data_IF_030394044574
#
_entry.id   IF_030394044574
#
_cell.length_a   1.000
_cell.length_b   1.000
_cell.length_c   1.000
_cell.angle_alpha   90.00
_cell.angle_beta   90.00
_cell.angle_gamma   90.00
#
_symmetry.space_group_name_H-M   'P 1'
#
loop_
_entity.id
_entity.type
_entity.pdbx_description
1 polymer ?
#
# COMPACT_ATOMS: atom_id res chain seq x y z
N UNK A 1 43.99 26.21 60.27
CA UNK A 1 42.92 25.92 59.91
C UNK A 1 42.21 26.80 58.31
N UNK A 2 42.19 25.87 57.62
CA UNK A 2 42.15 26.36 56.18
C UNK A 2 41.04 25.89 56.20
N UNK A 3 39.69 27.48 55.72
CA UNK A 3 38.26 26.92 55.34
C UNK A 3 38.50 26.98 53.34
N UNK A 4 38.04 25.93 53.14
CA UNK A 4 38.06 25.67 51.15
C UNK A 4 36.42 26.21 51.55
N UNK A 5 35.95 26.82 51.01
CA UNK A 5 34.97 27.32 50.26
C UNK A 5 34.91 26.71 48.47
N UNK A 6 34.00 25.50 48.52
CA UNK A 6 33.67 25.10 46.94
C UNK A 6 32.60 25.99 46.94
N UNK A 7 32.60 26.99 45.44
CA UNK A 7 31.99 27.03 45.02
C UNK A 7 31.00 26.06 44.21
N UNK A 8 30.09 26.21 43.98
CA UNK A 8 28.95 25.38 43.24
C UNK A 8 28.78 26.29 41.99
N UNK A 9 28.93 25.17 40.94
CA UNK A 9 28.37 25.63 39.68
C UNK A 9 26.67 25.64 39.76
N UNK A 10 26.13 26.27 39.52
CA UNK A 10 24.77 25.83 39.15
C UNK A 10 24.92 25.45 37.41
N UNK A 11 24.66 24.38 37.29
CA UNK A 11 24.06 23.96 35.85
C UNK A 11 23.02 25.14 35.64
N UNK A 12 22.85 25.87 34.95
CA UNK A 12 21.70 26.14 34.38
C UNK A 12 21.35 24.73 33.26
N UNK A 13 19.85 23.92 34.06
CA UNK A 13 19.61 23.36 33.32
C UNK A 13 18.68 24.40 31.76
N UNK A 14 19.82 24.01 30.85
CA UNK A 14 18.80 24.64 29.28
C UNK A 14 17.49 23.59 28.87
N UNK A 15 16.49 24.26 30.07
CA UNK A 15 15.47 23.46 29.24
C UNK A 15 15.52 24.29 27.80
N UNK A 16 16.05 23.26 26.79
CA UNK A 16 15.54 23.28 25.59
C UNK A 16 13.97 22.68 25.29
N UNK A 17 13.17 23.51 24.45
CA UNK A 17 11.87 23.39 24.27
C UNK A 17 11.53 21.65 23.61
N UNK A 18 11.35 21.13 24.12
CA UNK A 18 11.07 20.15 23.67
C UNK A 18 9.61 20.34 23.06
N UNK A 19 10.23 20.42 21.72
CA UNK A 19 8.60 20.99 21.07
C UNK A 19 8.03 19.33 20.79
N UNK A 20 7.06 19.11 21.13
CA UNK A 20 5.95 17.59 21.64
C UNK A 20 6.03 17.89 19.98
N UNK A 21 6.83 16.56 19.95
CA UNK A 21 6.85 15.39 18.40
C UNK A 21 5.04 14.66 18.33
N UNK A 22 5.02 15.06 17.20
CA UNK A 22 3.42 14.46 16.40
C UNK A 22 4.00 12.74 16.82
N UNK A 23 2.98 11.98 17.64
CA UNK A 23 3.09 10.69 17.29
C UNK A 23 1.72 10.29 15.74
N UNK A 24 2.66 9.76 15.55
CA UNK A 24 1.50 8.78 14.46
C UNK A 24 1.66 8.03 14.43
N UNK A 25 0.30 7.12 15.36
CA UNK A 25 0.00 5.38 15.13
C UNK A 25 -0.70 5.07 13.69
N UNK A 26 -0.15 3.87 13.03
CA UNK A 26 -0.29 3.58 12.00
C UNK A 26 -1.15 2.01 12.17
N UNK A 27 -2.64 2.06 11.86
CA UNK A 27 -3.39 0.75 11.66
C UNK A 27 -2.97 -0.07 10.70
N UNK A 28 -3.23 -1.06 10.28
CA UNK A 28 -3.39 -1.92 9.04
C UNK A 28 -4.74 -2.14 8.36
N UNK A 29 -5.10 -2.20 7.43
CA UNK A 29 -6.56 -2.30 7.09
C UNK A 29 -6.78 -3.15 6.33
N UNK A 30 -7.43 -4.02 6.06
CA UNK A 30 -7.57 -5.41 5.55
C UNK A 30 -7.74 -6.84 6.35
N UNK A 31 -8.62 -7.65 6.16
CA UNK A 31 -9.27 -8.66 6.67
C UNK A 31 -8.71 -9.91 6.98
N UNK A 32 -8.12 -10.16 5.15
CA UNK A 32 -7.56 -11.51 4.61
C UNK A 32 -6.46 -11.61 4.24
N UNK A 33 -5.74 -10.80 4.36
CA UNK A 33 -3.84 -11.47 4.28
C UNK A 33 -3.30 -12.11 5.06
N UNK A 34 -2.18 -12.77 4.84
CA UNK A 34 -1.15 -13.73 5.77
C UNK A 34 -0.13 -12.93 6.46
N UNK A 35 -0.09 -12.70 7.65
CA UNK A 35 1.08 -12.01 8.62
C UNK A 35 2.19 -12.06 7.78
N UNK A 36 2.79 -12.18 7.08
CA UNK A 36 3.94 -12.35 6.26
C UNK A 36 3.72 -10.66 5.29
N UNK A 37 2.34 -11.02 4.75
CA UNK A 37 2.05 -9.83 4.33
C UNK A 37 2.08 -8.58 4.43
N UNK A 38 2.28 -8.26 5.57
CA UNK A 38 2.20 -7.12 6.66
C UNK A 38 3.25 -6.02 7.04
N UNK A 39 4.19 -7.32 6.63
CA UNK A 39 5.75 -6.57 7.50
C UNK A 39 6.06 -5.07 6.73
N UNK A 40 6.38 -4.61 7.86
CA UNK A 40 6.66 -2.87 7.29
C UNK A 40 8.68 -2.78 7.70
N UNK A 41 9.19 -3.00 6.69
CA UNK A 41 10.40 -2.96 6.26
C UNK A 41 11.50 -1.49 6.06
N UNK A 42 10.63 -0.24 5.34
CA UNK A 42 10.82 0.71 5.81
C UNK A 42 9.81 1.77 5.39
N UNK A 43 9.57 3.17 6.11
CA UNK A 43 8.34 3.89 6.20
C UNK A 43 9.02 5.30 5.82
N UNK A 44 8.67 5.93 4.44
CA UNK A 44 9.15 7.20 4.29
C UNK A 44 7.61 8.17 4.58
N UNK A 45 7.99 9.28 4.54
CA UNK A 45 6.66 10.43 4.35
C UNK A 45 7.07 11.87 3.76
N UNK A 46 5.80 11.91 2.74
CA UNK A 46 6.22 13.56 1.83
C UNK A 46 4.89 14.19 2.60
N UNK A 47 5.37 15.91 2.73
CA UNK A 47 4.47 16.51 3.28
C UNK A 47 4.52 17.54 2.37
N UNK A 48 2.89 17.55 2.22
CA UNK A 48 2.76 19.07 1.00
C UNK A 48 1.56 19.66 1.88
N UNK A 49 2.11 21.30 1.08
CA UNK A 49 1.17 22.66 1.51
C UNK A 49 0.73 23.04 0.53
N UNK A 50 -0.36 23.72 0.37
CA UNK A 50 -0.74 24.58 -1.08
C UNK A 50 -0.41 23.35 -2.18
N UNK A 51 -0.23 22.31 -2.47
CA UNK A 51 -0.30 21.30 -3.06
C UNK A 51 1.53 21.32 -3.79
N UNK A 52 2.11 21.70 -2.96
CA UNK A 52 3.84 21.75 -3.28
C UNK A 52 4.26 20.84 -2.33
N UNK A 53 5.15 19.76 -2.25
CA UNK A 53 5.89 19.41 -1.77
C UNK A 53 6.70 19.94 -0.39
N UNK A 54 6.95 19.88 0.54
CA UNK A 54 7.69 20.56 1.63
C UNK A 54 8.68 19.96 2.26
N UNK A 55 8.35 19.29 2.52
CA UNK A 55 9.53 17.93 3.25
C UNK A 55 9.21 17.00 3.42
N UNK A 56 10.32 16.23 2.70
CA UNK A 56 10.82 14.69 2.69
C UNK A 56 11.24 13.74 3.54
N UNK A 57 10.89 12.97 4.81
CA UNK A 57 11.09 12.12 5.60
C UNK A 57 11.76 10.63 4.68
N UNK A 58 12.83 10.72 4.28
CA UNK A 58 13.14 9.36 3.54
C UNK A 58 13.38 7.96 3.93
N UNK A 59 13.40 7.84 5.63
CA UNK A 59 13.37 6.95 6.65
C UNK A 59 13.02 7.04 8.07
N UNK A 60 11.85 6.76 8.17
CA UNK A 60 11.44 7.01 9.57
C UNK A 60 11.30 5.91 10.49
N UNK A 61 11.78 6.36 12.07
CA UNK A 61 11.77 5.37 12.74
C UNK A 61 10.44 4.47 12.90
N UNK A 62 9.88 3.12 12.80
CA UNK A 62 8.91 2.45 13.22
C UNK A 62 9.69 1.73 14.65
N UNK A 63 8.65 2.03 15.58
CA UNK A 63 9.09 0.75 16.92
C UNK A 63 8.16 -0.21 16.80
N UNK A 64 8.57 -1.11 17.68
CA UNK A 64 7.39 -2.26 17.38
C UNK A 64 6.22 -2.02 17.96
N UNK A 65 5.47 -1.06 18.25
CA UNK A 65 3.93 -0.65 18.20
C UNK A 65 3.61 0.04 16.52
N UNK A 66 4.28 -0.06 15.69
CA UNK A 66 4.08 0.90 14.25
C UNK A 66 3.92 2.16 14.95
N UNK A 67 4.64 2.99 15.06
CA UNK A 67 4.22 4.53 15.54
C UNK A 67 5.83 5.22 15.11
N UNK A 68 5.73 6.19 14.75
CA UNK A 68 6.70 7.17 14.23
C UNK A 68 6.27 8.45 14.93
N UNK A 69 7.69 9.08 15.06
CA UNK A 69 7.17 10.59 15.42
C UNK A 69 8.32 11.57 14.41
N UNK A 70 7.34 12.73 14.25
CA UNK A 70 6.97 13.75 13.02
C UNK A 70 7.49 14.92 14.35
N UNK A 71 8.96 15.72 13.54
CA UNK A 71 9.39 16.46 14.29
C UNK A 71 7.98 18.19 13.47
N UNK A 72 7.46 18.68 15.00
CA UNK A 72 6.51 19.29 14.53
C UNK A 72 6.23 21.22 13.81
N UNK A 73 7.74 21.44 13.91
CA UNK A 73 8.14 22.84 13.20
C UNK A 73 7.29 23.59 12.34
N UNK A 74 6.37 22.27 11.57
CA UNK A 74 5.28 23.10 10.72
C UNK A 74 4.55 21.76 9.96
N UNK A 75 3.16 21.46 10.95
CA UNK A 75 2.28 20.76 10.96
C UNK A 75 1.19 21.18 10.58
N UNK A 76 1.39 21.62 9.45
CA UNK A 76 -0.23 21.66 8.53
C UNK A 76 -0.09 21.16 6.89
N UNK A 77 -0.93 20.75 6.65
CA UNK A 77 -0.88 20.37 4.96
C UNK A 77 -1.29 18.92 4.75
N UNK A 78 -0.71 18.04 3.91
CA UNK A 78 -1.46 16.72 4.01
C UNK A 78 0.26 15.94 3.69
N UNK A 79 -0.23 14.52 4.71
CA UNK A 79 1.16 13.99 4.79
C UNK A 79 0.51 12.52 4.56
N UNK A 80 1.65 12.14 3.34
CA UNK A 80 1.24 10.91 2.62
C UNK A 80 2.67 9.82 3.07
N UNK A 81 2.53 8.33 3.29
CA UNK A 81 3.13 7.83 4.22
C UNK A 81 2.80 6.66 3.45
N UNK A 82 4.79 6.22 2.67
CA UNK A 82 4.92 5.18 2.02
C UNK A 82 5.71 3.81 3.10
N UNK A 83 5.11 3.09 3.07
CA UNK A 83 5.93 1.81 3.93
C UNK A 83 6.26 0.66 2.25
N UNK A 84 7.13 0.42 2.55
CA UNK A 84 7.76 -0.57 1.37
C UNK A 84 7.88 0.12 -0.18
N UNK A 85 7.90 1.38 -0.14
CA UNK A 85 7.79 2.50 -1.39
C UNK A 85 9.40 2.75 -1.52
N UNK A 86 10.16 2.65 -1.19
CA UNK A 86 11.60 3.55 -1.37
C UNK A 86 12.30 3.58 -2.63
N UNK A 87 11.66 2.15 -3.54
CA UNK A 87 12.08 2.24 -4.83
C UNK A 87 11.59 3.24 -5.64
N UNK A 88 10.29 3.62 -5.54
CA UNK A 88 9.56 4.48 -6.29
C UNK A 88 9.57 5.79 -6.10
N UNK A 89 10.18 6.00 -4.95
CA UNK A 89 10.77 7.65 -4.86
C UNK A 89 11.76 7.68 -5.18
N UNK A 90 12.92 6.79 -5.18
CA UNK A 90 14.43 6.68 -5.11
C UNK A 90 14.47 7.29 -6.51
N UNK A 91 13.87 6.64 -7.28
CA UNK A 91 14.04 7.02 -8.92
C UNK A 91 13.25 7.62 -9.78
N UNK A 92 12.27 8.50 -8.98
CA UNK A 92 11.84 9.67 -9.21
C UNK A 92 11.57 10.60 -8.85
N UNK A 93 12.44 11.90 -9.66
CA UNK A 93 13.09 13.14 -8.83
C UNK A 93 11.63 14.29 -8.16
N UNK A 94 11.79 13.57 -7.00
CA UNK A 94 11.05 13.87 -6.18
C UNK A 94 11.75 15.08 -5.36
N UNK A 95 11.36 16.57 -5.39
CA UNK A 95 12.62 17.73 -4.55
C UNK A 95 11.46 18.39 -3.96
N UNK A 96 11.45 19.02 -2.53
CA UNK A 96 10.88 19.76 -2.21
C UNK A 96 10.73 21.51 -2.64
N UNK A 97 9.83 21.93 -2.83
CA UNK A 97 9.60 23.18 -3.72
C UNK A 97 9.89 23.12 -4.92
N UNK A 98 9.57 22.06 -5.98
CA UNK A 98 9.14 21.56 -6.76
C UNK A 98 8.17 20.76 -7.17
N UNK A 99 8.74 19.55 -6.76
CA UNK A 99 7.01 18.47 -6.99
C UNK A 99 5.55 18.45 -6.32
N UNK A 100 5.15 19.00 -7.54
CA UNK A 100 3.52 18.94 -7.09
C UNK A 100 2.71 17.69 -6.43
N UNK A 101 1.90 18.16 -5.84
CA UNK A 101 1.21 16.90 -5.02
C UNK A 101 -0.01 16.18 -6.30
N UNK A 102 -0.04 17.13 -7.13
CA UNK A 102 -0.66 16.05 -8.51
C UNK A 102 0.27 14.77 -8.82
N UNK A 103 1.55 15.35 -9.22
CA UNK A 103 2.67 14.56 -9.96
C UNK A 103 2.67 13.92 -8.65
N UNK A 104 3.20 13.86 -8.00
CA UNK A 104 3.02 12.57 -6.65
C UNK A 104 2.23 11.61 -6.75
N UNK A 105 0.83 12.09 -7.05
CA UNK A 105 -0.40 11.00 -6.74
C UNK A 105 -0.38 10.51 -8.17
N UNK A 106 0.11 11.14 -9.41
CA UNK A 106 0.36 10.35 -10.23
C UNK A 106 1.66 8.93 -10.16
N UNK A 107 2.06 9.24 -9.33
CA UNK A 107 3.31 8.07 -9.79
C UNK A 107 2.87 6.82 -9.91
N UNK A 108 3.00 5.70 -10.96
CA UNK A 108 2.83 4.38 -11.65
C UNK A 108 3.52 3.22 -11.05
N UNK A 109 3.44 2.06 -10.76
CA UNK A 109 4.08 0.90 -11.07
C UNK A 109 3.31 -0.15 -10.94
N UNK A 110 3.98 -1.29 -11.67
CA UNK A 110 3.29 -2.93 -11.17
C UNK A 110 2.90 -3.18 -10.30
N UNK A 111 2.22 -4.66 -10.20
CA UNK A 111 2.08 -5.11 -9.04
C UNK A 111 3.26 -5.80 -8.43
N UNK A 112 4.29 -6.70 -9.76
CA UNK A 112 5.57 -7.11 -9.18
C UNK A 112 6.31 -5.80 -8.31
N UNK A 113 5.99 -4.88 -9.14
CA UNK A 113 7.35 -3.58 -8.42
C UNK A 113 6.41 -3.03 -6.74
N UNK A 114 5.28 -2.98 -6.96
CA UNK A 114 4.29 -2.51 -5.47
C UNK A 114 4.81 -3.99 -4.12
N UNK A 115 5.64 -5.42 -4.78
CA UNK A 115 5.97 -5.69 -3.47
C UNK A 115 7.16 -6.85 -3.48
N UNK A 116 8.27 -5.70 -4.35
CA UNK A 116 9.22 -6.38 -4.53
C UNK A 116 10.32 -6.28 -3.21
N UNK A 117 9.97 -5.39 -2.40
CA UNK A 117 10.47 -5.18 -1.07
C UNK A 117 9.30 -5.75 -0.33
N UNK A 118 8.68 -6.52 -0.06
CA UNK A 118 7.55 -6.31 0.89
C UNK A 118 6.35 -5.41 0.19
N UNK A 119 4.53 -5.93 0.74
CA UNK A 119 3.79 -4.92 -0.25
C UNK A 119 4.03 -3.41 0.65
N UNK A 120 3.96 -2.75 -0.63
CA UNK A 120 3.51 -0.98 -0.81
C UNK A 120 2.31 -0.84 -0.20
N UNK A 121 2.48 -0.14 0.95
CA UNK A 121 1.55 0.07 1.98
C UNK A 121 1.31 1.75 1.52
N UNK A 122 -0.07 2.24 1.68
CA UNK A 122 -0.03 4.14 1.88
C UNK A 122 -0.93 4.42 2.59
N UNK A 123 -0.51 5.51 2.85
CA UNK A 123 -1.63 6.04 3.90
C UNK A 123 -1.61 7.54 3.88
N UNK A 124 -2.60 8.13 4.47
CA UNK A 124 -2.53 9.67 4.40
C UNK A 124 -3.07 10.41 5.24
N UNK A 125 -2.80 11.77 6.10
CA UNK A 125 -3.62 12.05 6.91
C UNK A 125 -3.49 14.00 6.42
N UNK A 126 -4.54 14.80 7.01
CA UNK A 126 -4.17 16.05 7.02
C UNK A 126 -3.99 16.71 8.48
N UNK A 127 -2.77 17.04 8.42
CA UNK A 127 -2.46 17.60 10.24
C UNK A 127 -2.78 19.01 10.26
N UNK A 128 -3.35 19.15 11.78
CA UNK A 128 -3.61 20.47 12.38
C UNK A 128 -2.20 20.93 13.25
N UNK A 129 -2.59 21.77 13.26
CA UNK A 129 -1.57 22.72 13.84
C UNK A 129 -1.18 22.54 15.56
N UNK A 130 -2.54 21.90 16.38
CA UNK A 130 -2.14 21.77 17.84
C UNK A 130 -2.61 19.76 18.32
N UNK A 131 -2.34 19.41 16.73
CA UNK A 131 -2.23 17.79 16.85
C UNK A 131 -1.23 17.01 17.68
N UNK A 132 -1.42 16.51 18.24
CA UNK A 132 -0.06 15.84 19.39
C UNK A 132 -0.39 13.85 19.10
N UNK A 133 -1.30 13.85 18.19
CA UNK A 133 -1.20 12.09 17.76
C UNK A 133 -2.12 12.18 16.64
N UNK A 134 -1.81 11.23 15.53
CA UNK A 134 -2.81 11.01 14.53
C UNK A 134 -2.53 9.48 14.51
N UNK A 135 -3.99 9.12 13.73
CA UNK A 135 -3.81 7.90 13.31
C UNK A 135 -3.89 7.43 11.96
N UNK A 136 -2.92 6.49 11.31
CA UNK A 136 -3.06 6.52 9.46
C UNK A 136 -3.35 5.20 9.26
N UNK A 137 -4.55 4.94 8.52
CA UNK A 137 -4.85 3.15 8.05
C UNK A 137 -4.02 3.22 6.82
N UNK A 138 -3.18 2.47 6.82
CA UNK A 138 -2.49 2.02 5.77
C UNK A 138 -3.19 0.72 4.67
N UNK A 139 -2.88 0.76 3.35
CA UNK A 139 -3.60 0.18 2.53
C UNK A 139 -2.66 -0.54 2.01
N UNK A 140 -2.78 -1.59 1.23
CA UNK A 140 -1.85 -1.74 0.68
C UNK A 140 -2.19 -2.11 -1.10
N UNK A 141 -1.40 -1.06 -1.65
CA UNK A 141 -1.74 -0.47 -3.17
C UNK A 141 -2.12 -1.83 -4.19
N UNK A 142 -2.20 -3.02 -4.09
CA UNK A 142 -2.63 -4.07 -5.02
C UNK A 142 -3.86 -4.58 -4.15
N UNK A 143 -4.43 -4.72 -5.21
CA UNK A 143 -6.47 -6.11 -4.77
C UNK A 143 -5.23 -7.42 -5.32
N UNK A 144 -5.99 -8.43 -4.50
CA UNK A 144 -6.17 -9.88 -4.04
C UNK A 144 -6.81 -10.36 -4.93
N UNK A 145 -6.25 -11.37 -5.69
CA UNK A 145 -7.97 -11.99 -6.61
C UNK A 145 -7.27 -13.97 -6.08
N UNK A 146 -8.16 -14.30 -5.25
CA UNK A 146 -8.47 -16.05 -4.82
C UNK A 146 -9.03 -16.18 -5.88
N UNK A 147 -9.02 -17.74 -6.18
CA UNK A 147 -9.87 -19.40 -6.35
C UNK A 147 -10.17 -19.83 -5.24
N UNK A 148 -11.46 -19.94 -5.06
CA UNK A 148 -11.83 -21.46 -3.84
C UNK A 148 -12.57 -22.27 -4.38
N UNK A 149 -12.00 -23.17 -4.93
CA UNK A 149 -12.88 -24.66 -5.08
C UNK A 149 -13.12 -25.75 -4.08
N UNK A 150 -14.43 -25.67 -3.33
CA UNK A 150 -14.69 -26.28 -2.09
C UNK A 150 -14.49 -27.76 -2.50
N UNK A 151 -14.90 -28.35 -3.67
CA UNK A 151 -15.45 -29.44 -4.57
C UNK A 151 -14.22 -30.18 -4.99
N UNK A 152 -14.13 -31.32 -4.69
CA UNK A 152 -12.81 -32.49 -4.82
C UNK A 152 -12.92 -33.00 -6.56
N UNK A 153 -14.25 -32.53 -7.04
CA UNK A 153 -14.56 -33.37 -8.25
C UNK A 153 -14.62 -32.13 -9.20
N UNK A 154 -14.68 -31.00 -8.91
CA UNK A 154 -14.38 -30.11 -10.06
C UNK A 154 -12.64 -29.56 -9.71
N UNK A 155 -12.46 -29.95 -11.05
CA UNK A 155 -10.82 -29.69 -11.50
C UNK A 155 -10.92 -28.41 -12.45
N UNK A 156 -10.08 -27.15 -11.32
CA UNK A 156 -9.97 -25.96 -12.43
C UNK A 156 -7.98 -25.84 -13.00
N UNK A 157 -8.44 -25.63 -14.73
CA UNK A 157 -7.17 -26.39 -15.28
C UNK A 157 -6.73 -24.48 -15.75
N UNK A 158 -7.23 -23.62 -16.17
CA UNK A 158 -7.19 -22.39 -16.25
C UNK A 158 -8.13 -21.19 -16.07
N UNK A 159 -7.86 -20.22 -15.37
CA UNK A 159 -8.25 -18.96 -15.19
C UNK A 159 -7.57 -18.20 -16.36
N UNK A 160 -8.33 -17.32 -16.89
CA UNK A 160 -8.41 -15.82 -17.60
C UNK A 160 -8.97 -14.77 -17.41
N UNK A 161 -8.67 -13.67 -16.81
CA UNK A 161 -9.10 -12.57 -16.92
C UNK A 161 -9.01 -11.39 -17.55
N UNK A 162 -9.94 -10.89 -18.29
CA UNK A 162 -9.49 -9.66 -18.95
C UNK A 162 -9.78 -8.41 -18.37
N UNK A 163 -9.23 -6.98 -19.77
CA UNK A 163 -9.27 -5.96 -19.05
C UNK A 163 -8.79 -5.37 -17.96
N UNK A 164 -7.56 -6.14 -17.95
CA UNK A 164 -6.37 -5.44 -16.16
C UNK A 164 -5.73 -4.48 -16.56
N UNK A 165 -5.29 -3.60 -15.93
CA UNK A 165 -3.90 -2.74 -16.31
C UNK A 165 -2.81 -3.42 -15.32
N UNK A 166 -1.61 -3.03 -16.81
CA UNK A 166 -0.73 -3.79 -15.70
C UNK A 166 0.21 -2.81 -14.58
N UNK A 167 -0.27 -1.51 -14.62
CA UNK A 167 0.07 -0.29 -13.98
C UNK A 167 -1.41 0.03 -13.20
N UNK A 168 -0.73 1.09 -12.17
CA UNK A 168 -2.10 1.52 -11.41
C UNK A 168 -0.96 3.00 -10.45
N UNK A 169 -1.93 3.84 -9.74
CA UNK A 169 -1.46 4.65 -8.78
C UNK A 169 -0.76 3.76 -7.69
N UNK A 170 0.37 4.34 -7.31
CA UNK A 170 1.14 3.90 -5.77
C UNK A 170 0.39 3.87 -4.94
N UNK A 171 -0.24 5.78 -4.96
CA UNK A 171 -0.96 6.56 -3.65
C UNK A 171 -2.29 6.31 -3.63
N UNK A 172 -2.89 6.20 -2.88
CA UNK A 172 -4.69 6.74 -2.88
C UNK A 172 -4.93 7.82 -4.04
N UNK A 173 -5.98 7.88 -5.01
CA UNK A 173 -5.75 9.18 -5.41
C UNK A 173 -6.66 9.53 -6.69
N UNK A 174 -7.59 10.35 -6.77
CA UNK A 174 -7.95 10.53 -8.03
C UNK A 174 -7.49 9.54 -9.06
N UNK A 175 -8.30 8.83 -9.56
CA UNK A 175 -7.73 8.17 -10.99
C UNK A 175 -7.38 8.89 -12.17
N UNK A 176 -6.61 9.36 -12.58
CA UNK A 176 -6.30 10.12 -13.44
C UNK A 176 -6.32 9.15 -14.97
N UNK A 177 -7.48 9.13 -15.82
CA UNK A 177 -8.00 9.44 -17.14
C UNK A 177 -7.13 7.42 -17.33
N UNK A 178 -7.90 6.97 -17.19
CA UNK A 178 -8.12 5.59 -18.02
C UNK A 178 -8.05 5.37 -19.41
N UNK A 179 -7.96 6.42 -20.04
CA UNK A 179 -6.87 6.01 -21.88
C UNK A 179 -5.80 6.14 -22.17
N UNK A 180 -4.87 5.72 -21.11
CA UNK A 180 -3.38 5.61 -21.23
C UNK A 180 -2.34 4.24 -20.37
N UNK A 181 -3.53 3.57 -20.07
CA UNK A 181 -3.12 2.30 -19.25
C UNK A 181 -3.37 0.89 -20.37
N UNK A 182 -2.51 0.80 -20.30
CA UNK A 182 -2.10 -1.05 -21.35
C UNK A 182 -2.97 -1.73 -20.67
N UNK A 183 -4.16 -2.41 -21.17
CA UNK A 183 -5.18 -3.22 -20.67
C UNK A 183 -4.82 -4.66 -20.83
N UNK A 184 -4.38 -5.96 -20.62
CA UNK A 184 -3.94 -7.39 -20.41
C UNK A 184 -4.79 -7.82 -20.34
N UNK A 185 -4.75 -9.34 -20.89
CA UNK A 185 -5.60 -10.53 -20.42
C UNK A 185 -4.64 -11.17 -19.37
N UNK A 186 -4.49 -11.12 -18.22
CA UNK A 186 -4.03 -12.40 -17.42
C UNK A 186 -4.81 -13.84 -17.41
N UNK A 187 -3.46 -14.57 -17.69
CA UNK A 187 -3.88 -16.16 -17.66
C UNK A 187 -3.16 -16.56 -16.91
N UNK A 188 -3.58 -17.45 -15.55
CA UNK A 188 -3.29 -18.75 -14.90
C UNK A 188 -3.27 -20.02 -15.51
N UNK A 189 -2.31 -21.06 -15.96
CA UNK A 189 -2.41 -22.11 -16.10
C UNK A 189 -2.20 -23.07 -14.99
N UNK A 190 -3.10 -23.90 -14.80
CA UNK A 190 -3.03 -24.54 -13.50
C UNK A 190 -2.08 -25.74 -13.42
N UNK A 191 -0.58 -25.58 -14.34
CA UNK A 191 0.45 -26.67 -14.88
C UNK A 191 -0.21 -28.04 -14.86
N UNK A 192 0.52 -28.79 -14.62
CA UNK A 192 0.38 -30.27 -14.57
C UNK A 192 -0.45 -31.01 -13.62
N UNK A 193 -0.75 -30.36 -12.58
CA UNK A 193 -1.47 -30.60 -11.38
C UNK A 193 -2.66 -29.68 -11.18
N UNK A 194 -4.12 -29.74 -12.00
CA UNK A 194 -4.81 -28.86 -11.61
C UNK A 194 -5.37 -28.60 -10.59
N UNK A 195 -5.96 -27.54 -10.10
CA UNK A 195 -6.07 -26.51 -8.96
C UNK A 195 -7.73 -27.90 -8.57
N UNK A 196 -8.08 -28.31 -7.25
CA UNK A 196 -9.11 -28.99 -6.61
C UNK A 196 -8.74 -28.45 -5.53
N UNK A 197 -9.92 -28.65 -4.62
CA UNK A 197 -10.74 -28.45 -3.23
C UNK A 197 -9.48 -27.38 -2.38
N UNK A 198 -10.09 -25.99 -2.30
CA UNK A 198 -8.94 -25.64 -1.39
C UNK A 198 -8.82 -23.91 -1.88
N UNK A 199 -8.27 -22.75 -1.25
CA UNK A 199 -8.00 -21.49 -2.01
C UNK A 199 -6.84 -21.69 -1.94
N UNK A 200 -6.76 -20.92 -3.29
CA UNK A 200 -5.11 -20.66 -3.88
C UNK A 200 -5.44 -18.87 -4.12
N UNK A 201 -4.34 -18.25 -3.98
CA UNK A 201 -4.19 -17.13 -4.83
C UNK A 201 -3.71 -16.72 -6.47
N UNK A 202 -4.51 -16.11 -7.29
CA UNK A 202 -4.42 -16.54 -8.66
C UNK A 202 -3.07 -15.17 -9.03
N UNK A 203 -3.69 -13.73 -8.05
CA UNK A 203 -3.11 -12.38 -9.03
C UNK A 203 -3.26 -11.36 -7.70
N UNK A 204 -2.30 -10.86 -7.58
CA UNK A 204 -1.58 -9.33 -6.90
C UNK A 204 -2.26 -8.74 -8.36
N UNK A 205 -3.23 -7.37 -8.33
CA UNK A 205 -3.19 -6.32 -9.78
C UNK A 205 -3.20 -4.99 -8.87
N UNK A 206 -2.67 -3.90 -9.76
CA UNK A 206 -2.65 -2.59 -9.42
C UNK A 206 -3.87 -2.66 -9.20
N UNK A 207 -4.72 -1.08 -8.52
CA UNK A 207 -6.13 -0.89 -8.25
C UNK A 207 -6.81 -0.43 -9.53
N UNK A 208 -7.97 -0.59 -10.20
CA UNK A 208 -8.81 -0.99 -11.17
C UNK A 208 -10.05 0.09 -10.57
N UNK A 209 -10.14 0.79 -9.81
CA UNK A 209 -11.11 0.91 -9.36
C UNK A 209 -11.95 2.19 -10.32
N UNK A 210 -11.61 2.51 -11.48
CA UNK A 210 -12.10 3.27 -12.46
C UNK A 210 -12.55 2.67 -13.66
N UNK A 211 -12.14 1.21 -13.55
CA UNK A 211 -12.38 0.40 -14.84
C UNK A 211 -13.56 -0.20 -14.93
N UNK A 212 -14.55 -0.31 -14.43
CA UNK A 212 -16.19 -1.51 -14.57
C UNK A 212 -15.47 -2.75 -13.88
N UNK A 213 -16.44 -3.58 -14.81
CA UNK A 213 -16.41 -5.17 -14.14
C UNK A 213 -15.38 -5.73 -15.30
N UNK A 214 -14.51 -6.40 -14.94
CA UNK A 214 -13.56 -7.54 -15.76
C UNK A 214 -14.34 -8.88 -16.11
N UNK A 215 -14.33 -9.18 -17.44
CA UNK A 215 -14.71 -10.67 -17.56
C UNK A 215 -13.26 -11.67 -17.37
N UNK A 216 -14.21 -12.50 -16.61
CA UNK A 216 -13.32 -14.32 -15.85
C UNK A 216 -14.10 -14.98 -17.04
N UNK A 217 -12.89 -16.09 -17.40
CA UNK A 217 -13.41 -17.27 -18.08
C UNK A 217 -12.61 -18.27 -17.16
N UNK A 218 -13.06 -19.17 -16.85
CA UNK A 218 -12.29 -21.08 -15.89
C UNK A 218 -12.51 -22.09 -16.91
N UNK A 219 -11.35 -22.44 -17.33
CA UNK A 219 -11.98 -24.35 -17.64
C UNK A 219 -11.61 -24.80 -16.91
N UNK A 220 -12.49 -25.70 -16.81
CA UNK A 220 -13.16 -26.71 -15.29
C UNK A 220 -13.25 -27.76 -16.01
N UNK A 221 -13.25 -28.92 -15.36
CA UNK A 221 -13.53 -30.50 -15.47
C UNK A 221 -14.43 -31.14 -14.66
N UNK A 222 -15.71 -31.51 -14.81
CA UNK A 222 -16.48 -32.25 -13.64
C UNK A 222 -16.59 -33.27 -14.37
N UNK A 223 -16.17 -34.46 -13.15
CA UNK A 223 -16.56 -36.02 -13.80
C UNK A 223 -15.78 -36.27 -15.37
N UNK A 224 -14.70 -35.58 -15.75
CA UNK A 224 -14.08 -35.80 -17.10
C UNK A 224 -14.68 -35.27 -18.27
N UNK A 225 -15.96 -34.37 -18.03
CA UNK A 225 -16.43 -33.41 -18.86
C UNK A 225 -15.94 -32.23 -18.28
N UNK A 226 -15.10 -31.58 -19.50
CA UNK A 226 -15.09 -30.27 -19.65
C UNK A 226 -15.86 -28.95 -19.80
N UNK A 227 -15.72 -28.12 -19.35
CA UNK A 227 -16.52 -27.22 -19.44
C UNK A 227 -15.85 -25.60 -19.60
N UNK A 228 -16.28 -24.75 -20.08
CA UNK A 228 -16.18 -23.16 -19.63
C UNK A 228 -17.31 -22.29 -19.40
N UNK A 229 -16.61 -22.04 -17.98
CA UNK A 229 -17.43 -20.71 -16.87
C UNK A 229 -17.02 -19.66 -16.99
N UNK A 230 -18.17 -18.53 -17.76
CA UNK A 230 -17.70 -17.21 -17.28
C UNK A 230 -18.52 -16.84 -16.62
N UNK A 231 -17.89 -16.03 -15.89
CA UNK A 231 -17.99 -14.84 -14.45
C UNK A 231 -17.90 -13.39 -15.04
N UNK A 232 -17.96 -12.09 -13.87
CA UNK A 232 -17.35 -11.24 -13.98
C UNK A 232 -16.74 -11.13 -12.62
N UNK A 233 -15.96 -10.15 -12.15
CA UNK A 233 -14.94 -9.60 -11.00
C UNK A 233 -15.73 -8.04 -11.64
N UNK A 234 -16.02 -7.41 -10.04
CA UNK A 234 -16.28 -5.45 -10.56
C UNK A 234 -14.89 -5.37 -10.51
N UNK A 235 -14.69 -3.60 -10.04
CA UNK A 235 -14.03 -2.78 -10.17
C UNK A 235 -13.11 -2.95 -8.73
N UNK A 236 -11.51 -3.49 -9.57
CA UNK A 236 -10.62 -3.93 -8.28
C UNK A 236 -9.80 -2.82 -7.55
N UNK A 237 -10.29 -2.41 -6.27
CA UNK A 237 -10.09 -1.52 -5.39
C UNK A 237 -8.74 -2.34 -4.53
N UNK A 238 -7.86 -1.25 -4.43
CA UNK A 238 -6.90 -1.92 -3.49
C UNK A 238 -7.04 -2.08 -1.92
N UNK A 239 -6.57 -3.00 -1.41
CA UNK A 239 -6.45 -3.47 -0.17
C UNK A 239 -7.76 -4.43 0.00
N UNK A 240 -8.43 -4.56 -1.40
CA UNK A 240 -9.25 -5.79 -1.04
C UNK A 240 -8.94 -7.27 -1.94
N UNK A 241 -9.76 -8.18 -1.52
CA UNK A 241 -9.50 -9.51 -2.05
C UNK A 241 -10.67 -10.30 -2.11
N UNK A 242 -10.93 -10.77 -3.56
CA UNK A 242 -11.58 -10.88 -4.40
C UNK A 242 -11.35 -12.64 -4.27
N UNK A 243 -13.01 -13.12 -4.42
CA UNK A 243 -12.31 -14.65 -4.67
C UNK A 243 -13.97 -15.13 -5.53
N UNK A 244 -13.11 -16.05 -6.53
CA UNK A 244 -13.94 -16.87 -7.37
C UNK A 244 -14.52 -17.91 -6.71
N UNK A 245 -15.25 -17.93 -6.59
CA UNK A 245 -15.60 -19.39 -5.69
C UNK A 245 -16.48 -20.11 -7.00
N UNK A 246 -16.25 -21.55 -7.33
CA UNK A 246 -16.82 -22.45 -8.18
C UNK A 246 -17.73 -23.21 -7.02
N UNK A 247 -19.03 -22.94 -7.90
CA UNK A 247 -20.29 -23.58 -7.23
C UNK A 247 -21.10 -24.89 -8.04
#
# INVERSE_FOLDING_TARGET
ACMLTLAGCTTEDIQGNQQDALTVQFSRTGTDYNTADEEIKSLSAYRFKNGILKEVFPTLPVNGTLTCQLVPEQMRGTVYFLANGEHFTGSTDIQPEATTEADFLNIKGTAEAMMENGFLMTGQTVLQADETSVAVGLKRSVARIDLDSPYKHVTVHSVKIDNICTTGNILEGPMNDEKNTESVTLQKKCGEEPFANGRVTLFYVPEQSGRGNHEVELLVSVNDGWHRVKTTLPALERNKVYTLKVK
#
